data_IF_060593425519
#
_entry.id   IF_060593425519
#
_cell.length_a   1.000
_cell.length_b   1.000
_cell.length_c   1.000
_cell.angle_alpha   90.00
_cell.angle_beta   90.00
_cell.angle_gamma   90.00
#
_symmetry.space_group_name_H-M   'P 1'
#
loop_
_entity.id
_entity.type
_entity.pdbx_description
1 polymer ?
#
# COMPACT_ATOMS: atom_id res chain seq x y z
N UNK A 1 -18.48 17.64 10.31
CA UNK A 1 -18.29 15.73 9.67
C UNK A 1 -17.17 15.74 9.14
N UNK A 2 -16.96 14.51 9.19
CA UNK A 2 -15.57 14.06 9.07
C UNK A 2 -15.68 13.53 7.42
N UNK A 3 -16.73 13.32 7.31
CA UNK A 3 -16.89 12.68 5.41
C UNK A 3 -15.82 12.97 4.45
N UNK A 4 -15.06 14.12 4.11
CA UNK A 4 -14.14 14.79 3.76
C UNK A 4 -12.65 14.63 3.82
N UNK A 5 -12.42 13.75 4.53
CA UNK A 5 -10.92 13.00 5.19
C UNK A 5 -10.42 13.01 3.56
N UNK A 6 -8.86 12.21 3.80
CA UNK A 6 -8.42 12.27 2.63
C UNK A 6 -9.31 10.89 1.24
N UNK A 7 -9.21 9.90 2.25
CA UNK A 7 -9.85 8.79 1.59
C UNK A 7 -11.12 8.70 1.62
N UNK A 8 -11.82 9.66 1.67
CA UNK A 8 -13.46 9.75 1.02
C UNK A 8 -13.75 10.91 0.17
N UNK A 9 -12.51 11.35 -0.37
CA UNK A 9 -12.57 12.52 -1.63
C UNK A 9 -12.66 11.24 -2.90
N UNK A 10 -13.63 11.15 -3.87
CA UNK A 10 -13.67 10.83 -5.09
C UNK A 10 -12.42 10.55 -5.77
N UNK A 11 -11.42 11.72 -5.56
CA UNK A 11 -10.28 11.50 -6.28
C UNK A 11 -9.50 10.17 -5.70
N UNK A 12 -9.72 10.27 -4.37
CA UNK A 12 -8.83 9.47 -3.66
C UNK A 12 -9.10 7.87 -3.90
N UNK A 13 -10.72 7.82 -3.95
CA UNK A 13 -11.28 6.45 -4.24
C UNK A 13 -10.93 5.95 -5.67
N UNK A 14 -10.81 6.97 -6.83
CA UNK A 14 -10.59 6.54 -8.15
C UNK A 14 -9.06 5.79 -8.00
N UNK A 15 -7.75 6.87 -7.48
CA UNK A 15 -6.60 6.11 -7.59
C UNK A 15 -6.85 4.86 -6.68
N UNK A 16 -7.28 4.86 -5.45
CA UNK A 16 -7.50 3.41 -5.04
C UNK A 16 -7.87 2.12 -5.94
N UNK A 17 -8.77 2.45 -7.19
CA UNK A 17 -9.56 1.16 -7.91
C UNK A 17 -8.53 1.37 -8.62
N UNK A 18 -7.92 2.65 -9.12
CA UNK A 18 -6.90 2.16 -10.45
C UNK A 18 -6.02 1.39 -9.96
N UNK A 19 -5.25 1.45 -8.88
CA UNK A 19 -4.23 0.91 -8.50
C UNK A 19 -4.45 -0.57 -8.29
N UNK A 20 -5.94 -1.01 -7.91
CA UNK A 20 -5.87 -2.19 -7.35
C UNK A 20 -6.56 -2.85 -9.11
N UNK A 21 -7.07 -2.11 -9.94
CA UNK A 21 -7.33 -2.69 -11.22
C UNK A 21 -5.90 -3.20 -11.57
N UNK A 22 -4.43 -2.35 -11.95
CA UNK A 22 -3.65 -2.24 -12.23
C UNK A 22 -2.64 -3.91 -11.93
N UNK A 23 -2.83 -3.70 -10.58
CA UNK A 23 -2.15 -4.66 -10.04
C UNK A 23 -2.90 -6.32 -10.06
N UNK A 24 -4.50 -6.13 -10.35
CA UNK A 24 -4.88 -7.20 -10.66
C UNK A 24 -4.48 -7.79 -11.64
N UNK A 25 -4.41 -6.78 -13.13
CA UNK A 25 -3.62 -6.64 -14.02
C UNK A 25 -2.52 -7.60 -14.37
N UNK A 26 -1.66 -7.42 -13.77
CA UNK A 26 0.03 -7.83 -13.57
C UNK A 26 -0.43 -8.67 -12.95
N UNK A 27 -0.73 -9.49 -11.85
CA UNK A 27 -1.49 -10.71 -11.07
C UNK A 27 -1.42 -11.44 -12.06
N UNK A 28 -2.63 -11.46 -13.22
CA UNK A 28 -3.07 -12.41 -14.14
C UNK A 28 -2.12 -12.56 -14.88
N UNK A 29 -1.36 -11.53 -15.96
CA UNK A 29 -0.50 -11.28 -17.03
C UNK A 29 0.54 -12.22 -16.51
N UNK A 30 1.18 -11.81 -15.03
CA UNK A 30 2.75 -12.61 -15.00
C UNK A 30 2.00 -13.75 -14.72
N UNK A 31 0.96 -14.53 -14.47
CA UNK A 31 0.95 -15.80 -13.73
C UNK A 31 0.65 -16.01 -12.01
N UNK A 32 0.61 -14.95 -11.48
CA UNK A 32 0.26 -14.96 -9.83
C UNK A 32 -0.91 -14.66 -9.36
N UNK A 33 -1.94 -14.85 -10.19
CA UNK A 33 -3.22 -14.36 -9.83
C UNK A 33 -4.02 -15.33 -8.52
N UNK A 34 -3.68 -16.28 -8.36
CA UNK A 34 -3.84 -17.29 -7.27
C UNK A 34 -2.35 -17.57 -5.88
N UNK A 35 -1.72 -16.48 -6.60
CA UNK A 35 -0.65 -16.53 -5.53
C UNK A 35 -1.03 -14.99 -4.54
N UNK A 36 -1.18 -14.24 -5.35
CA UNK A 36 -1.35 -12.96 -4.60
C UNK A 36 -2.70 -12.23 -4.26
N UNK A 37 -3.37 -11.60 -3.68
CA UNK A 37 -4.81 -11.15 -3.74
C UNK A 37 -4.30 -9.69 -3.63
N UNK A 38 -5.33 -8.83 -3.67
CA UNK A 38 -5.13 -7.22 -3.52
C UNK A 38 -6.52 -6.86 -2.96
N UNK A 39 -6.85 -6.16 -2.11
CA UNK A 39 -7.92 -6.03 -1.54
C UNK A 39 -7.82 -4.09 -0.89
N UNK A 40 -9.16 -2.97 -1.07
CA UNK A 40 -8.95 -1.84 -0.69
C UNK A 40 -9.18 -2.08 0.52
N UNK A 41 -8.61 -1.08 1.66
CA UNK A 41 -9.16 -0.48 3.42
C UNK A 41 -9.30 -1.81 3.77
N UNK A 42 -8.57 -3.20 4.36
CA UNK A 42 -8.57 -3.97 5.02
C UNK A 42 -7.98 -3.48 6.39
N UNK A 43 -8.16 -4.08 7.63
CA UNK A 43 -7.32 -3.68 8.47
C UNK A 43 -6.18 -4.57 9.18
N UNK A 44 -5.49 -4.16 9.40
CA UNK A 44 -4.07 -4.75 9.56
C UNK A 44 -3.81 -4.72 11.27
N UNK A 45 -4.05 -5.96 11.90
CA UNK A 45 -4.27 -5.80 13.28
C UNK A 45 -2.60 -6.07 13.74
N UNK A 46 -2.20 -5.47 14.59
CA UNK A 46 -0.79 -5.67 15.13
C UNK A 46 -0.91 -5.27 16.81
N UNK A 47 -0.84 -5.74 17.88
CA UNK A 47 -0.83 -5.52 19.54
C UNK A 47 0.08 -4.45 19.36
N UNK A 48 1.13 -3.88 18.77
CA UNK A 48 2.08 -3.05 18.84
C UNK A 48 1.66 -1.53 18.25
N UNK A 49 0.27 -1.45 17.45
CA UNK A 49 0.09 -0.39 17.20
C UNK A 49 -0.92 0.22 18.57
N UNK A 50 -0.97 1.65 18.64
CA UNK A 50 -2.08 2.10 19.69
C UNK A 50 -3.13 1.76 20.01
N UNK A 51 -4.06 1.62 19.10
CA UNK A 51 -5.19 0.68 18.15
C UNK A 51 -5.14 -0.64 18.59
N UNK A 52 -4.02 -1.44 18.29
CA UNK A 52 -3.79 -2.73 17.82
C UNK A 52 -4.13 -3.02 15.88
N UNK A 53 -4.82 -1.97 15.66
CA UNK A 53 -4.63 -1.91 14.08
C UNK A 53 -4.74 -0.91 13.06
N UNK A 54 -4.44 -0.90 12.48
CA UNK A 54 -3.92 0.15 10.99
C UNK A 54 -4.80 -0.30 10.04
N UNK A 55 -5.55 0.65 8.56
CA UNK A 55 -6.25 0.54 7.89
C UNK A 55 -5.46 1.18 6.34
N UNK A 56 -4.80 0.68 6.21
CA UNK A 56 -3.83 0.65 4.79
C UNK A 56 -5.34 1.26 3.44
N UNK A 57 -4.65 2.17 2.99
CA UNK A 57 -5.89 1.89 1.51
C UNK A 57 -5.67 0.55 0.86
N UNK A 58 -4.62 0.19 0.48
CA UNK A 58 -4.65 -1.42 -0.23
C UNK A 58 -3.59 -1.96 0.18
N UNK A 59 -4.61 -3.39 0.64
CA UNK A 59 -3.32 -4.39 1.12
C UNK A 59 -3.24 -5.36 0.01
N UNK A 60 -1.98 -6.26 0.11
CA UNK A 60 -1.82 -7.37 -0.91
C UNK A 60 -1.40 -8.53 -0.18
N UNK A 61 -2.12 -9.67 -0.11
CA UNK A 61 -1.64 -10.65 0.70
C UNK A 61 -1.24 -11.97 -0.09
N UNK A 62 -0.34 -12.89 0.06
CA UNK A 62 -0.13 -13.93 -0.17
C UNK A 62 -0.68 -14.76 0.26
N UNK A 63 -1.22 -15.63 -0.94
CA UNK A 63 -2.15 -16.94 -0.29
C UNK A 63 -2.17 -17.85 0.43
N UNK A 64 -2.60 -18.32 1.16
CA UNK A 64 -2.57 -19.15 2.76
C UNK A 64 -2.15 -17.71 3.68
N UNK A 65 -2.03 -17.50 3.72
CA UNK A 65 -2.39 -15.58 4.53
C UNK A 65 -3.43 -15.00 4.84
N UNK A 66 -3.76 -14.39 6.11
CA UNK A 66 -4.77 -13.91 6.36
C UNK A 66 -4.95 -12.44 6.04
N UNK A 67 -5.97 -11.69 5.80
CA UNK A 67 -5.97 -10.61 4.98
C UNK A 67 -5.09 -9.27 6.36
N UNK A 68 -5.44 -9.62 7.59
CA UNK A 68 -4.86 -8.99 8.56
C UNK A 68 -3.26 -9.08 9.00
N UNK A 69 -2.37 -9.77 7.86
CA UNK A 69 -1.09 -10.31 7.55
C UNK A 69 -0.95 -10.34 6.22
N UNK A 70 -1.03 -9.22 5.93
CA UNK A 70 -0.39 -8.78 4.43
C UNK A 70 1.04 -8.98 4.07
N UNK A 71 1.61 -8.90 2.67
CA UNK A 71 3.02 -9.01 2.20
C UNK A 71 3.49 -7.51 1.96
N UNK A 72 1.95 -6.92 1.59
CA UNK A 72 2.85 -5.12 0.63
C UNK A 72 1.57 -4.78 1.49
N UNK A 73 1.58 -3.62 1.70
CA UNK A 73 1.04 -2.02 1.67
C UNK A 73 1.25 -0.94 1.26
N UNK A 74 0.25 -0.43 0.54
CA UNK A 74 0.01 0.78 -0.06
C UNK A 74 -0.60 1.90 0.51
N UNK A 75 0.58 3.07 0.64
CA UNK A 75 -1.09 4.36 0.88
C UNK A 75 -0.87 5.22 -0.10
N UNK A 76 -2.11 5.97 -0.61
CA UNK A 76 -2.28 7.18 -1.75
C UNK A 76 -2.27 8.10 -1.17
N UNK A 77 -1.44 9.19 -1.25
CA UNK A 77 -1.50 10.21 -0.18
C UNK A 77 -1.40 12.16 -1.11
N UNK A 78 -2.45 12.56 -0.59
CA UNK A 78 -2.21 13.58 -1.27
C UNK A 78 -1.13 14.26 -0.52
N UNK A 79 -0.10 15.78 -1.29
CA UNK A 79 0.80 16.17 -0.64
C UNK A 79 0.62 16.73 0.88
N UNK A 80 -0.24 17.03 1.41
CA UNK A 80 -0.77 17.19 2.78
C UNK A 80 -0.02 16.30 3.90
N UNK A 81 -0.69 14.89 3.20
CA UNK A 81 -0.65 13.65 4.49
C UNK A 81 0.76 12.70 3.73
N UNK A 82 1.49 13.47 2.67
CA UNK A 82 2.28 12.49 2.21
C UNK A 82 3.94 12.10 3.01
N UNK A 83 3.99 12.94 4.10
CA UNK A 83 5.08 12.38 5.05
C UNK A 83 4.60 12.06 6.40
N UNK A 84 3.48 11.76 6.76
CA UNK A 84 2.71 11.36 7.10
C UNK A 84 2.26 10.04 7.35
N UNK A 85 2.12 9.87 5.99
CA UNK A 85 1.81 8.19 5.22
C UNK A 85 3.05 7.69 5.55
N UNK A 86 4.14 8.06 5.14
CA UNK A 86 5.40 7.27 5.19
C UNK A 86 5.96 6.91 6.29
N UNK A 87 5.75 7.81 7.28
CA UNK A 87 5.67 7.24 9.01
C UNK A 87 4.70 6.23 9.49
N UNK A 88 3.61 6.09 8.99
CA UNK A 88 2.94 5.01 9.46
C UNK A 88 3.11 4.11 8.76
N UNK A 89 3.29 4.05 7.59
CA UNK A 89 3.94 3.12 6.63
C UNK A 89 5.18 2.35 7.07
N UNK A 90 6.31 3.19 7.38
CA UNK A 90 7.44 2.32 8.03
C UNK A 90 7.39 2.02 9.42
N UNK A 91 6.35 2.43 10.15
CA UNK A 91 6.36 2.10 11.57
C UNK A 91 5.47 0.53 11.23
N UNK A 92 4.49 0.31 10.13
CA UNK A 92 4.06 -0.82 9.54
C UNK A 92 4.43 -2.00 9.77
N UNK A 93 5.76 -1.84 8.53
CA UNK A 93 6.63 -2.34 8.04
C UNK A 93 7.55 -3.25 9.34
N UNK A 94 7.84 -1.92 10.48
CA UNK A 94 8.64 -2.60 11.23
C UNK A 94 7.74 -3.59 12.34
N UNK A 95 6.31 -3.24 12.21
CA UNK A 95 6.22 -3.61 13.72
C UNK A 95 4.82 -5.52 12.95
N UNK A 96 4.64 -5.39 11.78
CA UNK A 96 3.96 -6.48 11.57
C UNK A 96 5.23 -7.28 10.49
N UNK A 97 5.09 -8.43 10.99
CA UNK A 97 6.06 -9.69 10.74
C UNK A 97 5.77 -10.27 9.20
N UNK A 98 4.62 -10.73 8.81
CA UNK A 98 4.42 -10.45 7.50
C UNK A 98 4.68 -9.64 6.94
N UNK A 99 4.65 -8.67 6.76
CA UNK A 99 4.64 -7.67 5.75
C UNK A 99 6.07 -7.37 5.25
N UNK A 100 6.58 -7.09 4.33
CA UNK A 100 7.94 -6.89 3.48
C UNK A 100 8.07 -5.84 3.27
N UNK A 101 6.99 -5.16 1.95
CA UNK A 101 7.02 -4.01 1.63
C UNK A 101 5.83 -2.81 1.84
N UNK A 102 6.05 -1.42 1.96
CA UNK A 102 5.12 -0.40 2.47
C UNK A 102 5.98 0.41 0.85
N UNK A 103 4.34 0.98 0.58
CA UNK A 103 4.85 2.13 -0.31
C UNK A 103 3.85 2.48 0.25
N UNK A 104 4.47 4.25 -0.21
CA UNK A 104 3.07 5.65 -0.26
C UNK A 104 3.46 6.56 -1.74
N UNK A 105 2.35 6.32 -1.91
CA UNK A 105 2.29 7.59 -3.69
C UNK A 105 1.78 8.65 -3.22
N UNK A 106 2.07 9.94 -3.92
CA UNK A 106 1.80 11.51 -3.64
C UNK A 106 0.95 11.42 -5.26
N UNK A 107 -0.55 11.10 -5.00
CA UNK A 107 -1.28 11.36 -6.39
C UNK A 107 -1.41 12.41 -7.23
N UNK A 108 -1.21 13.42 -6.32
CA UNK A 108 -0.80 14.94 -6.40
C UNK A 108 0.08 15.46 -7.82
N UNK A 109 2.05 14.74 -7.30
CA UNK A 109 2.88 15.21 -7.99
C UNK A 109 3.55 13.53 -8.54
N UNK A 110 2.46 12.83 -8.33
CA UNK A 110 3.80 11.51 -8.62
C UNK A 110 4.63 11.39 -8.06
N UNK A 111 5.40 11.36 -6.82
CA UNK A 111 6.28 10.89 -5.97
C UNK A 111 5.85 9.78 -5.22
N UNK A 112 6.87 9.06 -5.54
CA UNK A 112 6.34 7.90 -4.76
C UNK A 112 7.48 7.21 -3.59
N UNK A 113 7.60 6.47 -2.67
CA UNK A 113 8.52 6.13 -1.78
C UNK A 113 8.40 4.85 -0.91
N UNK A 114 9.30 3.83 -0.87
CA UNK A 114 9.07 2.71 -0.75
C UNK A 114 9.77 2.09 0.50
N UNK A 115 9.58 1.65 1.33
CA UNK A 115 9.97 1.22 2.88
C UNK A 115 9.88 -0.35 2.61
N UNK A 116 11.35 -0.88 3.01
CA UNK A 116 10.98 -2.81 3.12
C UNK A 116 11.76 -3.38 3.66
N UNK A 117 11.64 -4.39 4.56
CA UNK A 117 12.99 -4.98 5.35
C UNK A 117 14.08 -5.79 4.87
N UNK A 118 15.18 -5.94 4.97
CA UNK A 118 15.33 -5.64 6.60
C UNK A 118 15.77 -4.48 6.74
N UNK A 119 16.14 -3.43 5.90
CA UNK A 119 16.55 -2.34 5.84
C UNK A 119 16.02 -1.03 6.68
N UNK A 120 14.70 -0.89 6.35
CA UNK A 120 13.76 0.20 6.58
C UNK A 120 13.94 1.61 6.46
N UNK A 121 14.59 1.49 5.33
CA UNK A 121 14.99 2.62 4.49
C UNK A 121 13.70 3.45 3.72
N UNK A 122 13.79 4.87 3.89
CA UNK A 122 12.88 5.57 3.23
C UNK A 122 13.32 5.73 1.85
N UNK A 123 12.79 5.04 0.60
CA UNK A 123 13.46 4.86 -0.53
C UNK A 123 12.75 6.03 -1.42
N UNK A 124 13.49 6.90 -1.34
CA UNK A 124 12.63 8.08 -2.16
C UNK A 124 12.38 7.86 -3.76
N UNK A 125 11.70 8.10 -4.50
CA UNK A 125 11.80 8.21 -5.74
C UNK A 125 11.53 6.29 -6.81
N UNK A 126 11.57 5.80 -4.98
CA UNK A 126 11.62 4.23 -5.48
C UNK A 126 9.63 3.51 -5.73
N UNK A 127 9.55 2.85 -6.79
CA UNK A 127 7.70 2.46 -7.10
C UNK A 127 7.98 1.09 -7.04
N UNK A 128 9.35 0.25 -7.26
CA UNK A 128 8.75 -0.91 -8.23
C UNK A 128 9.10 -2.15 -6.62
N UNK A 129 8.27 -2.50 -7.26
CA UNK A 129 7.88 -4.23 -5.91
C UNK A 129 8.59 -5.46 -6.09
N UNK A 130 9.69 -5.78 -5.22
CA UNK A 130 10.31 -7.31 -5.83
C UNK A 130 9.70 -8.45 -5.59
N UNK A 131 8.30 -8.05 -4.49
CA UNK A 131 7.95 -9.21 -4.39
C UNK A 131 6.78 -9.69 -5.62
N UNK A 132 6.13 -8.57 -6.04
CA UNK A 132 5.10 -8.67 -7.35
C UNK A 132 5.99 -8.20 -8.73
N UNK A 133 7.68 -7.76 -8.76
CA UNK A 133 7.94 -8.03 -9.93
C UNK A 133 7.71 -6.89 -10.70
N UNK A 134 6.70 -5.45 -10.30
CA UNK A 134 6.06 -4.91 -11.04
C UNK A 134 6.26 -2.92 -9.98
N UNK A 135 6.59 -2.16 -11.71
CA UNK A 135 6.64 -0.76 -11.23
C UNK A 135 4.98 -0.47 -10.85
N UNK A 136 4.78 -0.48 -9.76
CA UNK A 136 3.69 0.98 -8.83
C UNK A 136 3.36 1.58 -9.60
N UNK A 137 3.97 2.47 -10.14
CA UNK A 137 3.92 3.50 -10.43
C UNK A 137 3.21 3.47 -11.64
N UNK A 138 3.28 2.74 -12.90
CA UNK A 138 2.43 2.46 -13.67
C UNK A 138 0.60 2.58 -13.43
N UNK A 139 0.79 2.82 -12.20
CA UNK A 139 -0.90 2.28 -11.94
C UNK A 139 -1.21 4.28 -11.53
N UNK A 140 -0.55 4.94 -11.27
CA UNK A 140 -0.94 6.22 -11.39
C UNK A 140 -1.44 7.22 -12.82
N UNK A 141 -1.17 6.09 -13.16
CA UNK A 141 -1.17 7.00 -14.81
C UNK A 141 -2.95 6.04 -15.17
N UNK A 142 -3.70 6.90 -14.37
CA UNK A 142 -5.34 6.94 -14.83
C UNK A 142 -5.75 6.48 -16.33
#
# INVERSE_FOLDING_TARGET
MKGLSGFNLPQHQEVISDFIYHIRLHLANSGQEFDYFVAPELRVKNSNFNNGSFIPDIVIKKDGNTWNQPKIIIEVSRTRGYITDIKKVKKAVKKVRALKEGFVFNYETGEGCRIAKPDFYEEDGESYSAILDFDLNDCLRG
#
